data_IF_314105954515
#
_entry.id   IF_314105954515
#
_cell.length_a   1.000
_cell.length_b   1.000
_cell.length_c   1.000
_cell.angle_alpha   90.00
_cell.angle_beta   90.00
_cell.angle_gamma   90.00
#
_symmetry.space_group_name_H-M   'P 1'
#
loop_
_entity.id
_entity.type
_entity.pdbx_description
1 polymer ?
#
# COMPACT_ATOMS: atom_id res chain seq x y z
N UNK A 1 22.00 17.87 6.15
CA UNK A 1 21.58 17.43 7.43
C UNK A 1 20.16 16.87 7.09
N UNK A 2 19.92 15.54 7.52
CA UNK A 2 18.50 14.70 7.62
C UNK A 2 17.56 15.49 8.44
N UNK A 3 16.75 16.09 8.49
CA UNK A 3 15.85 16.02 9.29
C UNK A 3 15.71 15.38 10.26
N UNK A 4 15.33 15.96 11.62
CA UNK A 4 14.87 14.93 12.62
C UNK A 4 13.72 14.69 12.52
N UNK A 5 13.33 13.30 12.82
CA UNK A 5 12.02 13.04 12.52
C UNK A 5 11.08 13.89 13.35
N UNK A 6 9.79 14.17 13.18
CA UNK A 6 9.09 14.90 13.55
C UNK A 6 8.63 13.74 14.95
N UNK A 7 7.99 14.62 16.52
CA UNK A 7 7.83 13.48 16.73
C UNK A 7 6.11 13.39 16.62
N UNK A 8 5.64 12.13 16.48
CA UNK A 8 4.32 11.58 16.53
C UNK A 8 3.59 12.30 17.54
N UNK A 9 2.53 12.76 17.43
CA UNK A 9 1.09 13.06 18.21
C UNK A 9 0.55 12.29 18.71
N UNK A 10 0.40 12.38 19.95
CA UNK A 10 -0.12 11.65 20.53
C UNK A 10 -1.51 11.53 20.35
N UNK A 11 -2.35 11.45 19.83
CA UNK A 11 -3.73 11.83 19.44
C UNK A 11 -4.20 10.37 18.96
N UNK A 12 -5.81 10.51 19.02
CA UNK A 12 -6.16 9.13 18.99
C UNK A 12 -6.35 8.31 17.46
N UNK A 13 -6.38 9.54 16.61
CA UNK A 13 -5.86 9.19 14.89
C UNK A 13 -4.49 8.69 15.04
N UNK A 14 -3.83 9.65 15.03
CA UNK A 14 -2.39 8.73 15.29
C UNK A 14 -2.38 7.28 15.65
N UNK A 15 -2.74 6.63 17.27
CA UNK A 15 -3.45 5.72 17.34
C UNK A 15 -3.82 4.99 16.42
N UNK A 16 -4.83 5.57 15.45
CA UNK A 16 -5.53 4.63 14.83
C UNK A 16 -4.81 3.90 13.69
N UNK A 17 -4.16 5.54 13.15
CA UNK A 17 -3.07 5.03 12.17
C UNK A 17 -2.17 3.72 12.26
N UNK A 18 -1.55 3.78 13.17
CA UNK A 18 -0.58 2.88 13.75
C UNK A 18 -1.10 2.05 13.46
N UNK A 19 -2.29 1.89 14.34
CA UNK A 19 -2.80 0.23 14.32
C UNK A 19 -3.03 -0.44 12.66
N UNK A 20 -3.84 0.80 12.27
CA UNK A 20 -3.82 0.25 10.65
C UNK A 20 -2.75 -0.24 9.78
N UNK A 21 -1.15 0.44 10.25
CA UNK A 21 -0.34 0.07 9.52
C UNK A 21 0.25 -1.08 9.90
N UNK A 22 0.30 -2.00 11.25
CA UNK A 22 0.82 -2.83 11.78
C UNK A 22 -0.11 -3.81 11.23
N UNK A 23 -1.69 -3.68 10.90
CA UNK A 23 -2.53 -4.37 10.36
C UNK A 23 -2.00 -4.90 8.58
N UNK A 24 -1.78 -3.81 8.29
CA UNK A 24 -0.92 -3.76 6.61
C UNK A 24 -0.14 -4.36 6.44
N UNK A 25 0.81 -4.29 7.41
CA UNK A 25 2.14 -4.83 7.70
C UNK A 25 2.08 -6.32 7.21
N UNK A 26 1.51 -7.30 8.57
CA UNK A 26 0.76 -8.47 9.11
C UNK A 26 -0.04 -8.84 7.97
N UNK A 27 -0.48 -8.17 7.50
CA UNK A 27 -1.50 -8.77 5.88
C UNK A 27 -0.43 -9.33 4.45
N UNK A 28 0.63 -7.95 4.53
CA UNK A 28 1.58 -8.22 2.98
C UNK A 28 2.27 -9.60 4.11
N UNK A 29 2.82 -9.55 5.00
CA UNK A 29 3.87 -11.08 5.21
C UNK A 29 2.77 -12.10 5.34
N UNK A 30 1.51 -12.39 5.55
CA UNK A 30 0.86 -13.37 5.22
C UNK A 30 0.52 -13.27 4.07
N UNK A 31 1.28 -12.88 2.67
CA UNK A 31 0.81 -12.96 1.56
C UNK A 31 0.39 -12.11 0.51
N UNK A 32 -1.05 -11.33 1.61
CA UNK A 32 -1.81 -10.51 1.05
C UNK A 32 -1.66 -9.14 0.18
N UNK A 33 -0.98 -9.58 -1.00
CA UNK A 33 -0.36 -8.82 -2.21
C UNK A 33 -0.48 -9.27 -3.39
N UNK A 34 -0.22 -8.05 -3.70
CA UNK A 34 -0.06 -8.23 -5.76
C UNK A 34 1.07 -8.16 -6.17
N UNK A 35 1.66 -9.02 -6.88
CA UNK A 35 3.16 -8.96 -7.81
C UNK A 35 3.05 -8.24 -8.34
N UNK A 36 4.24 -7.26 -8.02
CA UNK A 36 4.96 -6.06 -9.09
C UNK A 36 4.21 -6.23 -10.28
N UNK A 37 4.28 -7.35 -10.91
CA UNK A 37 4.60 -6.97 -12.38
C UNK A 37 2.78 -7.33 -13.44
N UNK A 38 1.77 -7.90 -12.05
CA UNK A 38 0.80 -7.62 -12.43
C UNK A 38 -0.25 -6.05 -12.66
N UNK A 39 0.67 -5.85 -11.63
CA UNK A 39 0.49 -3.91 -10.80
C UNK A 39 0.92 -3.59 -11.97
N UNK A 40 1.67 -3.69 -12.73
CA UNK A 40 2.77 -3.11 -13.70
C UNK A 40 1.99 -3.23 -15.02
N UNK A 41 1.91 -3.80 -15.51
CA UNK A 41 0.89 -4.51 -16.41
C UNK A 41 -0.46 -3.63 -16.48
N UNK A 42 -0.97 -3.88 -15.81
CA UNK A 42 -2.10 -2.84 -15.53
C UNK A 42 -2.36 -1.27 -15.35
N UNK A 43 -1.15 -0.88 -14.87
CA UNK A 43 -0.99 0.71 -14.79
C UNK A 43 -0.53 0.90 -16.52
N UNK A 44 0.16 0.24 -17.09
CA UNK A 44 0.74 0.43 -18.32
C UNK A 44 -0.38 0.56 -19.73
N UNK A 45 -1.63 -0.29 -19.00
CA UNK A 45 -2.49 -0.55 -19.90
C UNK A 45 -3.77 0.61 -20.01
N UNK A 46 -3.42 1.47 -19.24
CA UNK A 46 -4.06 2.67 -18.78
C UNK A 46 -5.00 3.57 -20.08
N UNK A 47 -6.13 4.02 -20.49
CA UNK A 47 -5.99 4.90 -21.53
C UNK A 47 -5.63 4.17 -22.84
N UNK A 48 -5.25 2.82 -22.71
CA UNK A 48 -5.04 2.20 -24.43
C UNK A 48 -6.39 1.52 -24.56
N UNK A 49 -6.56 1.02 -25.50
CA UNK A 49 -8.11 0.19 -26.40
C UNK A 49 -7.89 -1.26 -25.47
N UNK A 50 -7.06 -1.75 -25.15
CA UNK A 50 -6.37 -2.99 -24.35
C UNK A 50 -6.31 -2.67 -22.76
N UNK A 51 -6.92 -1.83 -22.05
CA UNK A 51 -7.05 -1.42 -20.55
C UNK A 51 -7.38 -2.94 -19.88
N UNK A 52 -6.34 -3.29 -19.17
CA UNK A 52 -6.86 -4.42 -18.08
C UNK A 52 -7.82 -3.70 -16.92
N UNK A 53 -8.41 -5.36 -16.35
CA UNK A 53 -8.78 -5.41 -15.13
C UNK A 53 -7.76 -5.14 -13.95
N UNK A 54 -8.24 -4.54 -12.84
CA UNK A 54 -7.51 -4.09 -11.79
C UNK A 54 -6.93 -5.41 -11.15
N UNK A 55 -6.04 -6.04 -10.68
CA UNK A 55 -5.32 -7.30 -10.10
C UNK A 55 -5.51 -7.28 -8.70
N UNK A 56 -5.84 -8.94 -8.45
CA UNK A 56 -6.95 -9.27 -7.05
C UNK A 56 -5.59 -9.89 -6.51
N UNK A 57 -5.48 -9.70 -5.07
CA UNK A 57 -4.46 -10.26 -3.80
C UNK A 57 -4.45 -11.78 -4.02
N UNK A 58 -3.39 -11.95 -4.23
CA UNK A 58 -3.21 -13.65 -3.56
C UNK A 58 -3.50 -14.16 -2.47
#
# INVERSE_FOLDING_TARGET
MIPNPTPMPDDPDTEAFVAAVKDGIASADAGRTVPYEDVRKWLLSWGTENELPKPECR
#
